data_IF_640315404508
#
_entry.id   IF_640315404508
#
_cell.length_a   1.000
_cell.length_b   1.000
_cell.length_c   1.000
_cell.angle_alpha   90.00
_cell.angle_beta   90.00
_cell.angle_gamma   90.00
#
_symmetry.space_group_name_H-M   'P 1'
#
loop_
_entity.id
_entity.type
_entity.pdbx_description
1 polymer ?
#
# COMPACT_ATOMS: atom_id res chain seq x y z
N UNK A 1 -7.52 12.15 7.28
CA UNK A 1 -6.20 11.45 7.34
C UNK A 1 -5.19 11.59 6.74
N UNK A 2 -5.31 10.63 5.79
CA UNK A 2 -3.75 10.47 4.91
C UNK A 2 -3.22 11.88 4.11
N UNK A 3 -3.92 12.85 3.39
CA UNK A 3 -3.30 13.98 3.05
C UNK A 3 -2.66 15.05 4.33
N UNK A 4 -3.09 14.44 5.58
CA UNK A 4 -2.42 15.62 6.84
C UNK A 4 -1.21 14.57 6.89
N UNK A 5 -1.18 13.19 7.10
CA UNK A 5 0.33 12.50 7.20
C UNK A 5 0.99 12.50 5.72
N UNK A 6 0.52 13.14 4.69
CA UNK A 6 1.78 13.35 3.45
C UNK A 6 2.02 14.61 3.79
N UNK A 7 1.07 15.60 4.37
CA UNK A 7 1.76 17.48 4.25
C UNK A 7 2.75 17.28 5.48
N UNK A 8 2.53 16.56 6.86
CA UNK A 8 3.34 16.71 7.65
C UNK A 8 4.67 15.73 7.43
N UNK A 9 4.65 14.54 6.79
CA UNK A 9 5.72 13.96 6.21
C UNK A 9 6.69 15.11 5.32
N UNK A 10 5.85 15.86 4.30
CA UNK A 10 6.61 16.47 3.57
C UNK A 10 7.34 17.58 4.31
N UNK A 11 6.69 18.37 5.33
CA UNK A 11 7.16 19.69 6.38
C UNK A 11 8.15 18.98 7.14
N UNK A 12 7.79 17.68 7.73
CA UNK A 12 9.17 17.08 8.35
C UNK A 12 10.41 16.78 7.37
N UNK A 13 10.02 16.08 6.51
CA UNK A 13 11.25 15.39 5.14
C UNK A 13 12.50 16.49 4.97
N UNK A 14 11.74 18.00 4.79
CA UNK A 14 12.37 19.17 4.36
C UNK A 14 13.08 19.96 5.45
N UNK A 15 12.73 19.55 6.46
CA UNK A 15 13.43 19.97 7.97
C UNK A 15 14.33 18.96 8.04
N UNK A 16 14.36 17.71 8.63
CA UNK A 16 15.27 17.05 8.11
C UNK A 16 15.90 16.71 7.38
N UNK A 17 15.95 16.97 5.65
CA UNK A 17 16.80 17.04 4.81
C UNK A 17 17.97 18.22 5.01
N UNK A 18 17.35 19.27 5.13
CA UNK A 18 17.84 20.59 5.79
C UNK A 18 19.39 19.91 6.97
N UNK A 19 18.67 19.64 8.01
CA UNK A 19 19.31 19.39 9.17
C UNK A 19 20.07 18.38 9.08
N UNK A 20 20.05 17.68 8.97
CA UNK A 20 21.00 16.02 8.74
C UNK A 20 21.85 16.16 7.67
N UNK A 21 20.88 16.43 6.39
CA UNK A 21 21.63 15.69 5.19
C UNK A 21 22.19 17.12 4.59
N UNK A 22 22.35 18.39 5.34
CA UNK A 22 22.62 19.59 4.72
C UNK A 22 22.34 19.42 3.24
N UNK A 23 21.14 19.12 2.31
CA UNK A 23 20.63 18.88 1.14
C UNK A 23 20.12 19.79 1.15
N UNK A 24 20.18 20.84 -0.41
CA UNK A 24 19.41 21.83 -0.75
C UNK A 24 18.60 21.14 -1.63
N UNK A 25 17.23 21.61 -1.41
CA UNK A 25 16.13 21.49 -2.65
C UNK A 25 16.42 21.75 -4.34
N UNK A 26 16.90 20.76 -4.46
CA UNK A 26 17.03 20.45 -6.11
C UNK A 26 16.37 20.23 -7.29
N UNK A 27 15.93 19.97 -8.12
CA UNK A 27 14.72 19.78 -8.78
C UNK A 27 15.77 18.85 -9.86
N UNK A 28 15.25 17.62 -9.71
CA UNK A 28 15.81 16.78 -10.20
C UNK A 28 14.65 15.76 -11.62
N UNK A 29 15.23 16.08 -12.99
CA UNK A 29 13.98 15.44 -14.12
C UNK A 29 13.44 14.28 -13.84
N UNK A 30 15.01 13.29 -13.63
CA UNK A 30 15.02 11.60 -13.78
C UNK A 30 14.24 11.64 -12.66
N UNK A 31 14.27 11.79 -11.17
CA UNK A 31 13.90 11.35 -9.94
C UNK A 31 12.41 11.99 -10.23
N UNK A 32 11.92 12.94 -10.54
CA UNK A 32 11.07 13.55 -10.60
C UNK A 32 9.80 12.53 -11.85
N UNK A 33 10.40 11.98 -12.88
CA UNK A 33 9.55 11.57 -14.02
C UNK A 33 9.24 9.95 -13.04
N UNK A 34 10.67 9.41 -12.66
CA UNK A 34 10.45 8.00 -11.24
C UNK A 34 9.74 8.35 -10.76
N UNK A 35 9.14 9.13 -10.60
CA UNK A 35 8.13 9.69 -9.17
C UNK A 35 6.64 9.46 -9.34
N UNK A 36 6.64 10.11 -10.73
CA UNK A 36 5.44 10.30 -11.55
C UNK A 36 4.81 8.52 -11.78
N UNK A 37 5.98 7.81 -12.56
CA UNK A 37 5.49 6.65 -13.17
C UNK A 37 5.18 5.62 -12.04
N UNK A 38 6.07 5.44 -11.06
CA UNK A 38 5.53 4.80 -9.22
C UNK A 38 4.25 5.53 -8.90
N UNK A 39 4.11 6.78 -8.69
CA UNK A 39 3.33 7.18 -8.26
C UNK A 39 1.53 6.42 -9.16
N UNK A 40 1.59 6.99 -10.32
CA UNK A 40 0.85 6.20 -11.41
C UNK A 40 0.81 4.71 -11.55
N UNK A 41 1.68 3.95 -11.08
CA UNK A 41 1.27 2.41 -11.08
C UNK A 41 0.56 1.87 -9.40
N UNK A 42 1.60 2.64 -8.35
CA UNK A 42 0.70 2.51 -7.03
C UNK A 42 -0.18 2.87 -7.13
N UNK A 43 -1.13 3.78 -7.53
CA UNK A 43 -2.70 4.21 -7.66
C UNK A 43 -3.37 3.23 -8.64
N UNK A 44 -3.03 3.30 -9.80
CA UNK A 44 -3.01 2.08 -10.49
C UNK A 44 -3.80 0.12 -9.43
N UNK A 45 -2.69 -0.49 -8.74
CA UNK A 45 -2.43 -1.36 -8.30
C UNK A 45 -3.52 -1.05 -7.20
N UNK A 46 -3.46 -0.42 -6.24
CA UNK A 46 -4.45 0.02 -5.10
C UNK A 46 -5.74 0.01 -5.86
N UNK A 47 -6.08 1.16 -6.39
CA UNK A 47 -7.25 0.74 -7.50
C UNK A 47 -7.88 -0.21 -8.14
N UNK A 48 -7.41 -0.72 -8.52
CA UNK A 48 -7.62 -1.98 -9.63
C UNK A 48 -7.71 -3.18 -8.59
N UNK A 49 -7.01 -3.75 -7.32
CA UNK A 49 -7.08 -4.66 -6.23
C UNK A 49 -8.45 -4.23 -5.54
N UNK A 50 -8.15 -3.39 -5.12
CA UNK A 50 -9.53 -2.62 -4.26
C UNK A 50 -10.87 -2.79 -4.83
N UNK A 51 -11.17 -2.37 -6.26
CA UNK A 51 -12.04 -2.51 -7.39
C UNK A 51 -12.78 -4.18 -7.41
N UNK A 52 -11.80 -5.06 -7.19
CA UNK A 52 -11.91 -6.33 -7.00
C UNK A 52 -12.69 -7.01 -6.19
N UNK A 53 -11.53 -6.77 -4.98
CA UNK A 53 -12.65 -7.22 -3.46
C UNK A 53 -13.36 -6.38 -3.29
N UNK A 54 -14.40 -5.32 -3.34
CA UNK A 54 -15.28 -4.63 -3.50
C UNK A 54 -16.49 -5.22 -4.84
N UNK A 55 -15.96 -5.82 -5.73
CA UNK A 55 -16.93 -6.81 -6.70
C UNK A 55 -17.27 -7.82 -6.36
N UNK A 56 -16.09 -8.66 -5.77
CA UNK A 56 -16.38 -10.31 -5.58
C UNK A 56 -15.94 -10.53 -4.35
N UNK A 57 -15.60 -10.06 -3.56
CA UNK A 57 -16.22 -10.02 -2.04
C UNK A 57 -17.48 -9.37 -1.28
N UNK A 58 -18.41 -9.39 -2.12
CA UNK A 58 -19.83 -9.59 -2.12
C UNK A 58 -19.99 -10.08 -2.57
N UNK A 59 -21.22 -10.55 -2.15
CA UNK A 59 -22.80 -11.84 -2.50
C UNK A 59 -24.17 -11.56 -1.88
N UNK A 60 -25.00 -10.49 -2.94
CA UNK A 60 -26.45 -10.25 -2.12
C UNK A 60 -25.89 -8.63 -2.04
N UNK A 61 -26.85 -8.18 -0.95
CA UNK A 61 -27.38 -6.73 -1.42
C UNK A 61 -26.43 -5.97 0.16
N UNK A 62 -25.08 -6.07 0.17
CA UNK A 62 -23.97 -5.81 0.95
C UNK A 62 -23.87 -4.06 1.44
N UNK A 63 -23.92 -3.69 2.66
CA UNK A 63 -23.65 -1.97 2.57
C UNK A 63 -22.46 -1.81 1.72
N UNK A 64 -21.84 -0.42 1.53
CA UNK A 64 -20.82 0.02 1.26
C UNK A 64 -20.07 -0.13 1.59
N UNK A 65 -19.00 -0.77 1.20
CA UNK A 65 -17.10 -1.10 2.27
C UNK A 65 -16.91 -2.09 2.75
N UNK A 66 -18.29 -2.95 3.04
CA UNK A 66 -17.87 -4.59 2.99
C UNK A 66 -18.23 -5.44 2.56
N UNK A 67 -17.70 -5.82 2.65
CA UNK A 67 -17.37 -7.65 1.80
C UNK A 67 -17.91 -8.73 2.74
N UNK A 68 -18.78 -9.20 2.09
CA UNK A 68 -18.94 -11.03 3.08
C UNK A 68 -18.75 -11.93 2.13
N UNK A 69 -18.06 -12.19 1.49
CA UNK A 69 -17.41 -13.34 0.19
C UNK A 69 -15.77 -12.97 0.86
N UNK A 70 -15.20 -14.37 1.21
CA UNK A 70 -13.94 -14.58 1.32
C UNK A 70 -13.28 -14.61 -0.88
N UNK A 71 -12.47 -14.24 -1.17
CA UNK A 71 -11.22 -14.11 -2.08
C UNK A 71 -10.43 -14.98 -2.03
N UNK A 72 -10.07 -15.60 -2.70
CA UNK A 72 -9.03 -16.33 -2.55
C UNK A 72 -8.08 -16.65 -4.12
N UNK A 73 -8.98 -16.40 -5.45
CA UNK A 73 -8.89 -16.22 -6.69
C UNK A 73 -8.12 -14.93 -7.38
N UNK A 74 -7.18 -15.34 -8.37
CA UNK A 74 -6.63 -13.94 -8.91
C UNK A 74 -5.48 -13.40 -7.52
N UNK A 75 -5.12 -12.49 -7.85
CA UNK A 75 -3.70 -11.56 -7.06
C UNK A 75 -4.30 -12.33 -5.26
N UNK A 76 -5.61 -12.43 -5.04
CA UNK A 76 -5.48 -12.81 -3.83
C UNK A 76 -5.30 -14.44 -3.37
N UNK A 77 -5.22 -15.14 -4.18
CA UNK A 77 -4.47 -16.24 -4.44
C UNK A 77 -2.94 -16.09 -4.31
N UNK A 78 -2.48 -14.98 -4.05
CA UNK A 78 -0.82 -15.43 -4.07
C UNK A 78 -0.53 -14.17 -3.45
N UNK A 79 -1.55 -13.14 -2.44
CA UNK A 79 -1.38 -12.12 -1.61
C UNK A 79 -2.23 -11.55 -1.02
N UNK A 80 -2.30 -11.66 0.48
CA UNK A 80 -4.20 -11.27 1.27
C UNK A 80 -4.04 -9.36 1.22
N UNK A 81 -2.92 -8.81 1.08
CA UNK A 81 -3.43 -7.50 0.78
C UNK A 81 -2.51 -6.69 0.03
N UNK A 82 -3.19 -7.15 -1.53
CA UNK A 82 -2.42 -6.26 -2.59
C UNK A 82 -2.76 -5.36 -2.82
N UNK A 83 -3.98 -4.60 -2.27
CA UNK A 83 -4.10 -3.01 -2.25
C UNK A 83 -3.41 -2.04 -1.13
N UNK A 84 -3.42 -2.83 -0.59
CA UNK A 84 -2.01 -2.06 0.29
C UNK A 84 -0.54 -1.82 0.30
N UNK A 85 -0.49 -3.14 -0.86
CA UNK A 85 1.17 -2.94 -1.07
C UNK A 85 1.22 -2.13 -2.22
N UNK A 86 0.10 -1.44 -3.02
CA UNK A 86 0.53 0.11 -3.88
C UNK A 86 0.34 1.15 -3.07
N UNK A 87 -0.39 1.37 -1.99
CA UNK A 87 -0.71 1.75 -0.89
C UNK A 87 0.87 2.37 -0.07
N UNK A 88 1.86 1.50 0.36
CA UNK A 88 2.64 1.51 0.55
C UNK A 88 3.63 2.34 -0.24
N UNK A 89 3.69 2.04 -1.65
CA UNK A 89 5.03 2.64 -2.69
C UNK A 89 3.66 4.29 -2.83
N UNK A 90 3.16 4.52 -2.19
CA UNK A 90 2.43 6.04 -2.47
C UNK A 90 3.58 7.09 -1.94
N UNK A 91 4.24 6.73 -0.58
CA UNK A 91 4.94 7.53 0.16
C UNK A 91 6.49 7.55 -0.73
N UNK A 92 6.86 6.33 -1.27
CA UNK A 92 7.72 6.45 -1.98
C UNK A 92 8.26 7.02 -3.22
N UNK A 93 6.82 6.96 -4.10
CA UNK A 93 6.80 8.05 -5.20
C UNK A 93 6.60 9.78 -4.98
N UNK A 94 6.70 9.78 -3.78
CA UNK A 94 6.05 11.41 -2.98
C UNK A 94 7.82 11.84 -3.14
N UNK A 95 8.39 10.87 -2.28
CA UNK A 95 9.90 11.00 -1.84
C UNK A 95 11.07 11.27 -3.53
N UNK A 96 10.34 10.53 -4.38
CA UNK A 96 11.10 10.84 -5.60
C UNK A 96 10.76 11.81 -6.43
N UNK A 97 9.37 12.12 -6.37
CA UNK A 97 8.77 13.42 -6.80
C UNK A 97 10.18 14.71 -6.31
N UNK A 98 9.87 14.73 -4.87
CA UNK A 98 10.68 15.98 -4.29
C UNK A 98 11.95 15.59 -4.22
N UNK A 99 12.64 14.49 -4.56
CA UNK A 99 14.05 13.73 -4.54
C UNK A 99 14.98 14.35 -3.59
N UNK A 100 13.53 13.87 -2.24
CA UNK A 100 14.18 13.86 -0.55
C UNK A 100 14.27 12.58 0.11
N UNK A 101 16.13 12.62 0.11
CA UNK A 101 16.61 11.07 0.77
C UNK A 101 15.79 11.19 2.19
N UNK A 102 15.63 11.69 3.02
CA UNK A 102 15.00 11.77 4.15
C UNK A 102 13.39 10.80 4.20
N UNK A 103 12.82 11.68 3.14
CA UNK A 103 11.33 11.13 3.13
C UNK A 103 11.64 9.66 3.02
N UNK A 104 12.39 9.19 1.70
CA UNK A 104 12.94 8.13 1.61
C UNK A 104 13.18 7.14 2.42
N UNK A 105 13.98 7.11 3.29
CA UNK A 105 14.79 6.53 4.50
C UNK A 105 13.84 6.81 5.61
N UNK A 106 12.99 7.48 5.95
CA UNK A 106 12.65 7.82 7.35
C UNK A 106 10.81 7.77 6.88
N UNK A 107 10.39 8.95 6.40
CA UNK A 107 8.62 8.75 6.16
C UNK A 107 8.20 7.62 5.64
N UNK A 108 8.71 7.07 4.62
CA UNK A 108 8.27 6.13 3.63
C UNK A 108 8.09 4.75 4.00
N UNK A 109 9.22 4.30 5.02
CA UNK A 109 9.13 3.25 5.97
C UNK A 109 8.43 3.43 6.84
N UNK A 110 8.11 4.30 7.72
CA UNK A 110 7.62 4.50 8.78
C UNK A 110 6.11 4.00 8.26
N UNK A 111 5.68 4.88 7.14
CA UNK A 111 4.29 4.61 6.53
C UNK A 111 4.25 3.32 5.90
N UNK A 112 5.15 2.81 5.85
CA UNK A 112 4.62 1.43 5.31
C UNK A 112 4.26 0.27 6.91
N UNK A 113 5.43 1.00 7.87
CA UNK A 113 5.20 0.06 9.27
C UNK A 113 4.31 0.43 9.66
N UNK A 114 3.34 1.69 9.68
CA UNK A 114 2.04 1.24 10.25
C UNK A 114 0.60 1.34 9.69
N UNK A 115 0.75 1.17 8.10
CA UNK A 115 0.12 0.19 7.11
C UNK A 115 0.44 -1.15 7.84
N UNK A 116 1.34 -2.13 7.97
CA UNK A 116 1.68 -3.29 8.45
C UNK A 116 0.62 -3.41 9.66
N UNK A 117 1.28 -2.89 10.15
CA UNK A 117 0.29 -2.45 12.16
C UNK A 117 -1.02 -2.22 11.95
N UNK A 118 -1.84 -1.56 11.22
CA UNK A 118 -2.72 -1.31 10.76
C UNK A 118 -3.56 -3.48 10.39
N UNK A 119 -2.87 -3.55 8.94
CA UNK A 119 -3.37 -4.70 8.82
C UNK A 119 -3.22 -5.65 9.84
N UNK A 120 -2.05 -6.14 10.93
CA UNK A 120 -2.59 -7.06 11.33
C UNK A 120 -2.88 -6.79 12.96
N UNK A 121 -3.28 -5.75 13.16
CA UNK A 121 -4.13 -5.12 14.82
C UNK A 121 -5.75 -4.96 14.07
N UNK A 122 -6.33 -4.68 13.32
CA UNK A 122 -7.66 -4.10 12.87
C UNK A 122 -7.74 -5.09 11.89
N UNK A 123 -6.86 -5.22 10.45
CA UNK A 123 -8.14 -6.14 9.34
C UNK A 123 -7.95 -7.64 9.12
N UNK A 124 -6.89 -7.84 9.57
CA UNK A 124 -6.93 -9.68 9.98
C UNK A 124 -7.81 -10.46 10.96
N UNK A 125 -7.75 -9.20 12.41
CA UNK A 125 -8.32 -9.75 13.42
C UNK A 125 -9.97 -9.29 12.77
N UNK A 126 -10.89 -8.58 12.21
CA UNK A 126 -11.73 -7.99 11.99
C UNK A 126 -12.16 -9.50 10.74
N UNK A 127 -10.95 -9.47 9.68
CA UNK A 127 -11.63 -10.87 8.47
C UNK A 127 -11.32 -12.47 9.51
N UNK A 128 -10.92 -12.54 10.65
CA UNK A 128 -10.73 -13.06 11.58
C UNK A 128 -12.39 -13.47 11.98
N UNK A 129 -12.65 -12.34 13.17
CA UNK A 129 -13.92 -12.16 13.21
C UNK A 129 -15.13 -13.16 12.33
N UNK A 130 -15.15 -12.16 10.97
CA UNK A 130 -15.91 -12.01 9.57
C UNK A 130 -15.81 -13.53 9.44
N UNK A 131 -14.58 -14.26 8.91
CA UNK A 131 -14.82 -15.37 7.98
C UNK A 131 -14.23 -16.50 8.93
N UNK A 132 -13.78 -16.52 10.14
CA UNK A 132 -13.34 -17.56 10.85
C UNK A 132 -12.05 -18.53 9.82
N UNK A 133 -12.46 -19.93 10.67
CA UNK A 133 -11.31 -21.06 10.29
C UNK A 133 -10.90 -20.65 8.29
N UNK A 134 -12.23 -20.06 7.77
CA UNK A 134 -11.76 -20.13 6.16
C UNK A 134 -10.75 -19.01 6.25
N UNK A 135 -10.10 -17.92 7.13
CA UNK A 135 -9.46 -16.96 6.97
C UNK A 135 -8.30 -17.86 7.00
N UNK A 136 -7.88 -18.14 8.73
CA UNK A 136 -7.36 -18.36 9.24
C UNK A 136 -6.65 -19.73 8.48
N UNK A 137 -7.26 -20.36 7.93
CA UNK A 137 -6.48 -21.63 6.62
C UNK A 137 -6.17 -20.68 5.73
N UNK A 138 -6.44 -19.78 5.01
CA UNK A 138 -6.22 -18.68 3.81
C UNK A 138 -4.76 -17.92 4.75
N UNK A 139 -5.04 -17.57 5.10
CA UNK A 139 -3.36 -17.06 6.37
C UNK A 139 -2.19 -17.85 6.72
N UNK A 140 -2.63 -18.88 6.30
CA UNK A 140 -1.78 -20.57 6.43
C UNK A 140 -0.89 -20.56 5.01
N UNK A 141 -1.65 -20.52 3.77
CA UNK A 141 -1.10 -20.55 3.07
C UNK A 141 -0.92 -19.41 1.64
N UNK A 142 -1.27 -18.61 2.13
CA UNK A 142 -0.96 -17.35 1.12
C UNK A 142 -0.35 -16.32 2.68
N UNK A 143 0.72 -15.95 1.66
CA UNK A 143 1.13 -14.42 2.60
C UNK A 143 0.62 -13.19 2.15
N UNK A 144 0.86 -12.33 3.95
CA UNK A 144 0.43 -10.96 3.60
C UNK A 144 0.95 -9.98 2.35
N UNK A 145 1.85 -10.13 1.68
CA UNK A 145 2.62 -9.49 0.53
C UNK A 145 3.91 -10.62 0.45
N UNK A 146 3.31 -11.08 -1.15
CA UNK A 146 4.40 -11.70 -2.06
C UNK A 146 5.13 -11.05 -3.33
N UNK A 147 6.43 -10.73 -2.97
CA UNK A 147 7.11 -9.89 -4.01
C UNK A 147 7.87 -10.92 -5.54
N UNK A 148 7.07 -11.92 -5.39
CA UNK A 148 7.51 -13.18 -6.37
C UNK A 148 7.25 -12.20 -7.87
N UNK A 149 7.92 -12.18 -8.90
CA UNK A 149 7.09 -11.92 -10.18
C UNK A 149 6.25 -12.96 -10.61
N UNK A 150 6.26 -14.10 -10.41
CA UNK A 150 4.66 -14.77 -10.39
C UNK A 150 3.26 -13.81 -10.14
N UNK A 151 3.64 -13.40 -8.80
CA UNK A 151 2.83 -12.85 -8.50
C UNK A 151 2.37 -11.50 -8.68
N UNK A 152 3.51 -10.92 -8.80
CA UNK A 152 3.36 -9.38 -9.44
C UNK A 152 2.79 -9.71 -10.72
N UNK A 153 3.00 -10.73 -11.31
CA UNK A 153 2.31 -10.43 -12.83
C UNK A 153 0.90 -10.49 -13.04
N UNK A 154 0.25 -10.93 -11.23
CA UNK A 154 -1.54 -11.12 -11.62
C UNK A 154 -2.06 -9.77 -11.04
N UNK A 155 -0.77 -8.90 -10.56
CA UNK A 155 -1.36 -7.05 -10.79
C UNK A 155 -2.13 -6.88 -12.07
N UNK A 156 -1.35 -7.37 -12.96
CA UNK A 156 -1.97 -6.72 -14.23
C UNK A 156 -2.72 -7.48 -14.86
N UNK A 157 -2.91 -8.95 -14.65
CA UNK A 157 -3.73 -9.27 -15.02
C UNK A 157 -5.67 -9.01 -14.66
#
# INVERSE_FOLDING_TARGET
MWVAFILGGITVSKLLDKFIFNTKFHFNALMFSIGIILLLLSFYISSKTGKLLKRFGKEGNVPRFQTNKLIREGIYSCMRHPMHLGLMFIPFSIAFLMNSISYILIIAPITAILIFVLIKTIEEPEAIKKFGDEYIKYMKEVPMFNLSLSCLKKLFQ
#
